data_IF_196575116684
#
_entry.id   IF_196575116684
#
_cell.length_a   1.000
_cell.length_b   1.000
_cell.length_c   1.000
_cell.angle_alpha   90.00
_cell.angle_beta   90.00
_cell.angle_gamma   90.00
#
_symmetry.space_group_name_H-M   'P 1'
#
loop_
_entity.id
_entity.type
_entity.pdbx_description
1 polymer ?
#
# COMPACT_ATOMS: atom_id res chain seq x y z
N UNK A 1 34.94 -4.39 23.02
CA UNK A 1 34.69 -3.53 22.20
C UNK A 1 34.80 -3.98 20.62
N UNK A 2 33.61 -4.36 19.96
CA UNK A 2 33.76 -4.64 18.46
C UNK A 2 35.22 -3.73 18.16
N UNK A 3 36.05 -4.13 17.36
CA UNK A 3 36.72 -3.86 16.99
C UNK A 3 36.78 -3.33 15.64
N UNK A 4 35.55 -3.33 14.73
CA UNK A 4 35.20 -3.25 13.59
C UNK A 4 34.05 -3.38 13.53
N UNK A 5 33.11 -2.24 13.68
CA UNK A 5 31.65 -1.88 13.02
C UNK A 5 31.92 -2.11 11.37
N UNK A 6 31.57 -2.88 10.59
CA UNK A 6 31.44 -2.90 9.40
C UNK A 6 29.97 -1.97 9.16
N UNK A 7 29.93 -1.32 7.49
CA UNK A 7 29.16 -0.76 6.70
C UNK A 7 28.23 -1.60 6.22
N UNK A 8 26.83 -1.73 6.23
CA UNK A 8 26.17 -2.71 5.55
C UNK A 8 26.49 -2.71 3.65
N UNK A 9 27.71 -1.77 3.01
CA UNK A 9 27.72 -2.29 1.47
C UNK A 9 28.83 -3.03 1.48
N UNK A 10 29.96 -2.58 2.34
CA UNK A 10 30.94 -3.85 2.61
C UNK A 10 30.31 -5.37 3.16
N UNK A 11 29.28 -5.27 4.04
CA UNK A 11 28.63 -6.98 4.17
C UNK A 11 28.26 -7.00 2.36
N UNK A 12 27.85 -6.44 1.44
CA UNK A 12 27.13 -6.80 0.61
C UNK A 12 28.36 -7.41 -0.75
N UNK A 13 29.21 -6.79 -0.77
CA UNK A 13 30.49 -6.77 -1.65
C UNK A 13 31.46 -7.80 -1.19
N UNK A 14 30.90 -8.52 0.00
CA UNK A 14 31.96 -9.41 0.08
C UNK A 14 30.72 -10.88 0.28
N UNK A 15 29.85 -10.34 -1.04
CA UNK A 15 28.84 -11.69 -1.67
C UNK A 15 27.94 -12.10 -0.74
N UNK A 16 27.46 -11.57 0.28
CA UNK A 16 26.59 -12.26 1.53
C UNK A 16 25.38 -11.54 1.12
N UNK A 17 24.80 -12.73 0.69
CA UNK A 17 23.00 -12.31 0.57
C UNK A 17 22.33 -12.05 1.92
N UNK A 18 21.63 -11.25 1.95
CA UNK A 18 20.97 -10.26 3.29
C UNK A 18 19.60 -10.89 3.43
N UNK A 19 18.77 -11.58 1.86
CA UNK A 19 17.50 -11.99 1.97
C UNK A 19 17.35 -13.37 1.32
N UNK A 20 18.07 -14.10 1.84
CA UNK A 20 17.92 -15.54 1.96
C UNK A 20 17.20 -16.13 2.48
N UNK A 21 16.00 -15.45 2.76
CA UNK A 21 14.28 -16.41 3.23
C UNK A 21 13.48 -16.15 2.82
N UNK A 22 12.61 -16.56 2.48
CA UNK A 22 11.07 -16.35 1.99
C UNK A 22 9.99 -15.68 2.61
N UNK A 23 9.34 -15.04 2.28
CA UNK A 23 8.48 -14.35 2.24
C UNK A 23 7.44 -14.20 1.58
N UNK A 24 5.99 -13.65 1.74
CA UNK A 24 4.96 -13.46 1.05
C UNK A 24 5.09 -11.61 1.00
N UNK A 25 5.31 -11.47 -0.20
CA UNK A 25 4.80 -9.54 -0.91
C UNK A 25 3.73 -10.02 -1.72
N UNK A 26 2.89 -9.00 -1.83
CA UNK A 26 1.40 -8.45 -2.00
C UNK A 26 1.89 -8.64 -3.78
N UNK A 27 3.19 -7.99 -4.15
CA UNK A 27 3.66 -8.14 -5.23
C UNK A 27 4.80 -8.94 -6.09
N UNK A 28 5.16 -9.90 -6.46
CA UNK A 28 6.67 -10.30 -6.76
C UNK A 28 7.88 -9.64 -7.56
N UNK A 29 7.05 -8.54 -8.54
CA UNK A 29 8.43 -7.84 -9.21
C UNK A 29 8.81 -6.70 -7.58
N UNK A 30 7.86 -6.08 -6.98
CA UNK A 30 8.43 -5.32 -6.33
C UNK A 30 8.79 -5.71 -4.83
N UNK A 31 8.72 -7.12 -4.63
CA UNK A 31 9.67 -7.44 -3.97
C UNK A 31 11.05 -7.04 -3.75
N UNK A 32 11.57 -7.24 -5.48
CA UNK A 32 13.16 -7.31 -5.32
C UNK A 32 13.66 -5.17 -5.24
N UNK A 33 11.98 -4.91 -5.69
CA UNK A 33 12.83 -3.28 -6.13
C UNK A 33 12.39 -2.49 -4.30
N UNK A 34 11.76 -3.42 -3.15
CA UNK A 34 12.06 -3.04 -2.24
C UNK A 34 12.98 -3.71 -1.07
N UNK A 35 13.77 -4.60 -1.60
CA UNK A 35 15.29 -5.07 -1.18
C UNK A 35 15.90 -4.71 -1.40
N UNK A 36 16.20 -3.88 -2.66
CA UNK A 36 17.02 -2.84 -2.97
C UNK A 36 16.82 -1.26 -2.62
N UNK A 37 15.35 -1.09 -2.36
CA UNK A 37 15.79 0.46 -1.52
C UNK A 37 15.82 0.01 -0.59
N UNK A 38 16.10 -0.95 0.35
CA UNK A 38 16.32 -1.41 1.82
C UNK A 38 17.42 -0.92 1.72
N UNK A 39 18.63 -1.79 0.88
CA UNK A 39 20.23 -1.96 0.55
C UNK A 39 20.75 -0.56 0.29
N UNK A 40 19.93 0.62 -0.42
CA UNK A 40 20.24 1.61 -0.77
C UNK A 40 20.24 2.39 0.55
N UNK A 41 19.19 2.54 0.94
CA UNK A 41 18.90 3.08 2.33
C UNK A 41 19.73 3.03 3.54
N UNK A 42 20.00 2.11 4.08
CA UNK A 42 21.04 1.08 5.09
C UNK A 42 22.36 1.24 4.62
N UNK A 43 22.54 2.03 2.99
CA UNK A 43 24.20 1.14 2.99
C UNK A 43 25.25 1.72 3.32
N UNK A 44 25.07 2.75 4.30
CA UNK A 44 26.52 3.42 4.79
C UNK A 44 26.19 3.69 6.56
N UNK A 45 24.85 2.59 6.54
CA UNK A 45 24.82 2.51 8.05
C UNK A 45 25.83 1.38 8.55
N UNK A 46 26.28 1.70 9.59
CA UNK A 46 27.15 0.32 10.41
C UNK A 46 25.95 -0.50 11.07
N UNK A 47 26.63 -1.60 11.14
CA UNK A 47 25.64 -3.04 11.98
C UNK A 47 25.76 -3.06 13.21
N UNK A 48 24.64 -3.15 13.66
CA UNK A 48 24.57 -2.84 15.55
C UNK A 48 24.57 -4.71 16.01
N UNK A 49 25.32 -5.32 15.61
CA UNK A 49 25.43 -6.53 15.48
C UNK A 49 27.07 -7.33 15.69
N UNK A 50 27.61 -7.98 16.79
CA UNK A 50 29.12 -8.67 16.66
C UNK A 50 29.78 -9.13 15.70
N UNK A 51 28.57 -9.91 14.71
CA UNK A 51 29.03 -10.74 13.32
C UNK A 51 27.70 -10.81 12.70
N UNK A 52 27.93 -10.96 11.36
CA UNK A 52 26.81 -10.88 9.85
C UNK A 52 25.91 -11.83 9.90
N UNK A 53 26.03 -12.83 11.13
CA UNK A 53 25.18 -14.06 10.89
C UNK A 53 24.56 -13.22 11.54
N UNK A 54 24.87 -12.95 13.01
CA UNK A 54 23.70 -12.41 14.30
C UNK A 54 22.21 -11.43 13.21
N UNK A 55 23.64 -10.60 12.88
CA UNK A 55 22.78 -9.48 12.08
C UNK A 55 21.56 -9.76 10.79
N UNK A 56 22.08 -10.57 10.15
CA UNK A 56 21.01 -11.83 9.28
C UNK A 56 19.76 -12.20 10.07
N UNK A 57 20.08 -12.79 10.87
CA UNK A 57 19.01 -13.71 11.86
C UNK A 57 18.30 -12.45 12.54
N UNK A 58 18.89 -11.36 13.05
CA UNK A 58 17.72 -10.09 13.92
C UNK A 58 17.16 -9.66 12.54
N UNK A 59 17.77 -9.35 11.20
CA UNK A 59 17.19 -8.42 10.23
C UNK A 59 16.17 -9.82 9.61
N UNK A 60 16.10 -10.79 9.25
CA UNK A 60 15.26 -11.97 9.11
C UNK A 60 13.92 -12.01 9.91
N UNK A 61 14.11 -11.95 11.55
CA UNK A 61 13.22 -12.39 12.38
C UNK A 61 12.01 -10.95 12.09
N UNK A 62 12.58 -9.69 12.21
CA UNK A 62 12.11 -8.08 12.31
C UNK A 62 11.38 -8.44 11.20
N UNK A 63 12.02 -8.65 10.07
CA UNK A 63 11.52 -8.57 8.27
C UNK A 63 10.08 -9.53 8.12
N UNK A 64 9.82 -10.72 8.70
CA UNK A 64 9.18 -11.53 8.92
C UNK A 64 7.97 -10.85 10.12
N UNK A 65 7.99 -10.46 11.04
CA UNK A 65 7.13 -9.99 11.65
C UNK A 65 6.14 -8.54 11.62
N UNK A 66 7.16 -7.73 9.77
CA UNK A 66 6.73 -6.67 9.93
C UNK A 66 5.74 -6.88 8.29
N UNK A 67 6.91 -7.52 7.59
CA UNK A 67 6.37 -7.68 6.43
C UNK A 67 5.01 -7.70 5.63
N UNK A 68 4.07 -8.79 6.62
CA UNK A 68 2.76 -8.99 6.23
C UNK A 68 1.44 -7.51 6.42
N UNK A 69 2.09 -6.91 7.63
CA UNK A 69 1.20 -5.65 7.76
C UNK A 69 1.41 -5.15 6.13
N UNK A 70 3.12 -4.33 6.54
CA UNK A 70 2.93 -3.09 5.29
C UNK A 70 2.93 -3.78 4.21
N UNK A 71 3.25 -5.29 3.64
CA UNK A 71 2.39 -5.30 2.18
C UNK A 71 0.98 -5.01 2.09
N UNK A 72 0.35 -4.92 3.21
CA UNK A 72 -0.72 -5.07 2.68
C UNK A 72 -1.01 -3.14 2.48
N UNK A 73 -0.40 -2.66 3.38
CA UNK A 73 -0.14 -0.96 3.71
C UNK A 73 0.37 -0.47 1.82
N UNK A 74 1.29 -1.24 1.38
CA UNK A 74 2.36 -1.37 0.39
C UNK A 74 0.97 -1.48 -0.89
N UNK A 75 0.23 -2.53 -1.02
CA UNK A 75 -0.53 -2.86 -1.86
C UNK A 75 -2.18 -1.46 -2.00
N UNK A 76 -2.50 -0.95 -0.90
CA UNK A 76 -3.49 0.01 -0.79
C UNK A 76 -2.79 1.19 -1.49
N UNK A 77 -1.85 1.81 -1.00
CA UNK A 77 -0.68 2.72 -1.62
C UNK A 77 -0.52 2.75 -3.02
N UNK A 78 -0.38 1.09 -3.47
CA UNK A 78 -0.31 1.35 -4.81
C UNK A 78 -1.55 1.33 -5.55
N UNK A 79 -2.46 0.98 -5.31
CA UNK A 79 -4.13 1.21 -5.81
C UNK A 79 -4.33 2.13 -5.84
N UNK A 80 -4.13 3.06 -4.32
CA UNK A 80 -4.74 4.71 -4.41
C UNK A 80 -4.08 5.57 -5.34
N UNK A 81 -2.59 5.34 -5.52
CA UNK A 81 -2.38 6.16 -6.69
C UNK A 81 -2.45 5.66 -7.72
N UNK A 82 -2.81 4.54 -8.24
CA UNK A 82 -3.56 3.88 -9.45
C UNK A 82 -4.65 4.28 -9.54
N UNK A 83 -5.24 4.61 -8.97
CA UNK A 83 -6.91 4.68 -9.26
C UNK A 83 -7.45 5.69 -8.37
N UNK A 84 -7.50 6.72 -8.63
CA UNK A 84 -7.69 8.14 -8.21
C UNK A 84 -9.46 7.64 -7.60
N UNK A 85 -10.15 6.90 -8.43
CA UNK A 85 -11.82 6.77 -8.97
C UNK A 85 -11.86 5.79 -7.33
N UNK A 86 -10.94 4.73 -6.84
CA UNK A 86 -11.39 4.24 -5.14
C UNK A 86 -11.88 5.15 -4.19
N UNK A 87 -11.51 6.09 -4.00
CA UNK A 87 -11.39 7.01 -3.10
C UNK A 87 -13.07 8.05 -3.21
N UNK A 88 -13.73 7.58 -4.77
CA UNK A 88 -15.17 8.71 -4.76
C UNK A 88 -15.99 7.93 -5.44
N UNK A 89 -15.96 6.09 -5.62
CA UNK A 89 -17.12 5.80 -6.26
C UNK A 89 -18.33 5.72 -5.84
N UNK A 90 -19.12 6.88 -5.55
CA UNK A 90 -20.80 6.73 -5.69
C UNK A 90 -21.34 6.02 -6.71
N UNK A 91 -21.52 5.33 -7.14
CA UNK A 91 -21.96 4.90 -8.42
C UNK A 91 -23.75 5.14 -8.19
N UNK A 92 -24.60 5.62 -7.94
CA UNK A 92 -26.19 5.96 -8.13
C UNK A 92 -26.82 5.99 -9.27
N UNK A 93 -27.71 4.91 -9.78
CA UNK A 93 -27.82 4.25 -10.83
C UNK A 93 -30.26 4.52 -10.19
N UNK A 94 -30.16 5.23 -10.64
CA UNK A 94 -31.74 5.73 -10.33
C UNK A 94 -32.54 5.45 -11.70
N UNK A 95 -33.59 4.31 -11.29
CA UNK A 95 -34.33 4.15 -12.81
C UNK A 95 -35.67 4.57 -12.20
N UNK A 96 -36.36 5.56 -13.15
CA UNK A 96 -37.80 6.10 -12.79
C UNK A 96 -38.76 5.52 -14.24
N UNK A 97 -39.19 5.03 -13.84
CA UNK A 97 -40.34 4.58 -14.79
C UNK A 97 -41.58 5.09 -14.65
N UNK A 98 -42.35 5.63 -15.63
CA UNK A 98 -43.91 6.10 -15.50
C UNK A 98 -44.49 5.23 -16.69
N UNK A 99 -45.47 4.70 -16.08
CA UNK A 99 -46.58 4.08 -16.74
C UNK A 99 -47.93 5.44 -16.79
N UNK A 100 -47.96 5.96 -18.43
CA UNK A 100 -49.24 6.58 -18.45
C UNK A 100 -50.50 5.90 -18.65
N UNK A 101 -50.43 4.43 -18.12
CA UNK A 101 -52.05 3.48 -18.64
C UNK A 101 -53.54 4.81 -17.62
N UNK A 102 -54.39 5.02 -18.32
CA UNK A 102 -55.42 5.43 -17.94
C UNK A 102 -55.91 4.06 -17.31
N UNK A 103 -55.94 4.39 -15.42
CA UNK A 103 -56.93 3.51 -14.65
C UNK A 103 -57.21 2.10 -14.86
N UNK A 104 -56.64 1.20 -13.74
CA UNK A 104 -57.52 -0.14 -13.65
C UNK A 104 -57.05 -1.13 -13.24
N UNK A 105 -55.35 -1.56 -13.48
CA UNK A 105 -54.86 -1.99 -13.18
C UNK A 105 -53.90 -2.35 -12.36
N UNK A 106 -54.43 -2.76 -11.00
CA UNK A 106 -53.51 -2.90 -9.74
C UNK A 106 -51.72 -3.64 -10.01
N UNK A 107 -51.85 -4.30 -10.41
CA UNK A 107 -50.51 -4.95 -11.22
C UNK A 107 -49.67 -3.92 -11.75
N UNK A 108 -48.57 -3.41 -11.05
CA UNK A 108 -47.24 -2.95 -11.90
C UNK A 108 -45.94 -3.63 -13.11
N UNK A 109 -46.95 -3.88 -13.97
CA UNK A 109 -45.76 -4.71 -15.03
C UNK A 109 -44.98 -3.69 -15.88
N UNK A 110 -43.75 -4.23 -15.65
CA UNK A 110 -42.32 -3.15 -16.12
C UNK A 110 -42.39 -3.19 -17.72
N UNK A 111 -43.03 -4.61 -18.35
CA UNK A 111 -43.07 -4.19 -19.68
C UNK A 111 -43.87 -3.24 -20.74
N UNK A 112 -44.73 -2.56 -19.84
CA UNK A 112 -45.84 -1.28 -20.35
C UNK A 112 -45.24 -0.62 -19.82
N UNK A 113 -44.23 -0.04 -19.45
CA UNK A 113 -43.72 1.14 -19.31
C UNK A 113 -43.41 2.11 -20.36
N UNK A 114 -44.37 3.18 -21.10
CA UNK A 114 -44.47 4.47 -21.71
C UNK A 114 -43.16 5.21 -21.98
N UNK A 115 -43.00 4.98 -20.45
CA UNK A 115 -41.51 6.02 -20.24
C UNK A 115 -40.75 5.52 -19.01
N UNK A 116 -39.13 5.46 -19.96
CA UNK A 116 -38.25 4.75 -19.00
C UNK A 116 -37.10 5.45 -19.08
N UNK A 117 -36.57 6.11 -18.18
CA UNK A 117 -35.48 7.40 -17.64
C UNK A 117 -34.51 6.42 -16.77
N UNK A 118 -33.59 6.29 -17.33
CA UNK A 118 -31.87 5.96 -16.45
C UNK A 118 -31.09 6.75 -16.15
N UNK A 119 -30.92 7.26 -15.30
CA UNK A 119 -29.76 7.88 -14.85
C UNK A 119 -28.64 7.83 -13.86
N UNK A 120 -27.62 7.21 -14.76
CA UNK A 120 -26.33 7.28 -14.07
C UNK A 120 -25.81 8.28 -13.55
N UNK A 121 -25.59 8.68 -11.91
CA UNK A 121 -24.79 9.76 -12.19
C UNK A 121 -23.61 9.08 -11.13
N UNK A 122 -22.25 9.44 -11.48
CA UNK A 122 -21.26 9.37 -10.69
C UNK A 122 -20.44 10.56 -9.50
N UNK A 123 -20.99 10.55 -8.51
CA UNK A 123 -20.62 11.67 -7.54
C UNK A 123 -19.62 11.18 -6.37
N UNK A 124 -18.54 12.17 -5.92
CA UNK A 124 -18.30 12.42 -4.44
C UNK A 124 -19.04 12.52 -3.46
N UNK A 125 -18.81 11.44 -2.50
CA UNK A 125 -19.90 11.41 -0.99
C UNK A 125 -19.08 12.34 -0.43
N UNK A 126 -19.39 13.59 -0.78
CA UNK A 126 -19.44 15.04 0.11
C UNK A 126 -18.73 15.25 0.21
N UNK A 127 -17.38 15.35 -0.29
CA UNK A 127 -16.05 15.86 -0.58
C UNK A 127 -15.86 16.42 -2.40
N UNK A 128 -15.61 17.74 -2.68
CA UNK A 128 -14.84 17.98 -3.80
C UNK A 128 -13.34 17.02 -3.86
N UNK A 129 -13.41 16.59 -5.33
CA UNK A 129 -11.63 15.82 -5.47
C UNK A 129 -10.72 16.32 -5.06
N UNK A 130 -10.87 17.84 -5.19
CA UNK A 130 -9.85 19.02 -4.36
C UNK A 130 -9.25 18.48 -3.28
N UNK A 131 -10.92 18.79 -1.83
CA UNK A 131 -10.86 18.34 -0.96
C UNK A 131 -9.85 16.75 -0.60
N UNK A 132 -10.83 15.94 -1.39
CA UNK A 132 -10.03 14.36 -1.32
C UNK A 132 -8.23 14.55 -1.67
N UNK A 133 -8.12 15.12 -2.25
CA UNK A 133 -6.30 15.29 -2.86
C UNK A 133 -5.73 15.86 -1.79
N UNK A 134 -6.18 17.08 -1.17
CA UNK A 134 -5.52 17.71 0.08
C UNK A 134 -5.27 17.09 0.88
N UNK A 135 -6.44 16.13 1.68
CA UNK A 135 -6.50 15.46 2.42
C UNK A 135 -5.79 14.09 2.59
N UNK A 136 -5.25 14.02 1.49
CA UNK A 136 -4.32 12.54 0.98
C UNK A 136 -3.31 13.21 1.33
N UNK A 137 -2.84 14.14 0.28
CA UNK A 137 -1.27 14.75 0.61
C UNK A 137 -0.92 15.15 1.91
N UNK A 138 -2.14 15.42 2.72
CA UNK A 138 -1.69 15.83 3.91
C UNK A 138 -1.34 14.71 5.13
N UNK A 139 -2.28 13.53 4.47
CA UNK A 139 -2.33 12.30 5.11
C UNK A 139 -1.23 11.57 4.68
N UNK A 140 -0.68 11.83 3.25
CA UNK A 140 0.36 11.41 3.02
C UNK A 140 1.59 10.34 3.89
N UNK A 141 1.16 9.30 3.97
CA UNK A 141 1.92 8.19 5.25
C UNK A 141 3.30 7.41 3.97
N UNK A 142 4.47 7.86 4.46
CA UNK A 142 5.55 7.21 2.81
C UNK A 142 5.24 5.65 3.81
N UNK A 143 4.81 5.00 3.09
CA UNK A 143 5.04 3.34 3.55
C UNK A 143 6.21 2.94 3.83
N UNK A 144 7.28 3.36 2.39
CA UNK A 144 8.73 2.78 2.95
C UNK A 144 9.26 3.02 3.94
N UNK A 145 9.09 4.57 3.87
CA UNK A 145 9.87 5.32 5.23
C UNK A 145 9.68 4.61 6.64
N UNK A 146 8.32 4.37 6.70
CA UNK A 146 7.51 3.73 8.09
C UNK A 146 7.88 2.10 8.20
N UNK A 147 8.56 1.53 6.77
CA UNK A 147 9.27 0.29 7.20
C UNK A 147 10.27 0.37 7.34
N UNK A 148 10.92 0.72 6.50
CA UNK A 148 12.72 0.79 6.96
C UNK A 148 12.80 1.47 8.57
N UNK A 149 11.88 2.42 9.00
CA UNK A 149 11.93 3.06 10.55
C UNK A 149 12.31 2.00 11.27
N UNK A 150 11.67 1.08 11.05
CA UNK A 150 10.56 -0.63 11.89
C UNK A 150 12.32 -1.19 11.73
N UNK A 151 13.64 -1.15 11.09
CA UNK A 151 14.95 -1.71 10.80
C UNK A 151 15.90 -0.48 11.56
N UNK A 152 15.56 0.16 12.26
CA UNK A 152 16.65 1.34 12.67
C UNK A 152 17.35 0.85 13.69
N UNK A 153 16.67 -0.16 15.28
CA UNK A 153 17.64 -0.60 15.66
C UNK A 153 18.87 -1.84 15.37
N UNK A 154 18.15 -2.46 14.68
CA UNK A 154 19.73 -3.12 13.87
C UNK A 154 20.77 -2.70 13.33
N UNK A 155 20.62 -1.37 13.45
CA UNK A 155 21.85 -0.38 13.17
C UNK A 155 22.27 0.50 14.17
N UNK A 156 23.76 0.87 14.08
CA UNK A 156 24.30 1.78 15.04
C UNK A 156 23.89 2.99 15.09
N UNK A 157 23.20 3.59 15.77
CA UNK A 157 22.45 4.90 15.65
C UNK A 157 24.22 5.62 16.00
N UNK A 158 23.99 6.74 15.08
CA UNK A 158 25.35 7.47 15.35
C UNK A 158 24.42 9.43 16.02
N UNK A 159 24.87 9.21 17.46
CA UNK A 159 23.92 10.25 18.54
C UNK A 159 24.87 11.36 17.80
#
# INVERSE_FOLDING_TARGET
MAKYTQELWEIIEDGVNLFDFDYNFWNITKKSELQNNFIEHFKFHEIGSETVQRFKDRLKCRWLETIDKYSKMFETNERLNNDVDVLSNVNTETTIVFNDSPKGEETFDKNHATNFTKTKSKGYAGTTGIELLKNYNENFIDVQEKFFNEFNSLFMQVF
#
